data_IF_343033880387
#
_entry.id   IF_343033880387
#
_cell.length_a   1.000
_cell.length_b   1.000
_cell.length_c   1.000
_cell.angle_alpha   90.00
_cell.angle_beta   90.00
_cell.angle_gamma   90.00
#
_symmetry.space_group_name_H-M   'P 1'
#
loop_
_entity.id
_entity.type
_entity.pdbx_description
1 polymer ?
#
# COMPACT_ATOMS: atom_id res chain seq x y z
N UNK A 1 55.21 11.69 27.99
CA UNK A 1 53.59 11.22 28.57
C UNK A 1 53.06 12.26 28.02
N UNK A 2 52.32 11.59 26.79
CA UNK A 2 51.37 12.56 26.22
C UNK A 2 50.02 13.06 27.09
N UNK A 3 49.48 13.51 27.32
CA UNK A 3 48.29 13.72 28.33
C UNK A 3 47.08 13.35 27.89
N UNK A 4 46.49 11.98 27.65
CA UNK A 4 45.15 11.91 26.97
C UNK A 4 44.04 12.97 27.47
N UNK A 5 43.82 14.14 26.36
CA UNK A 5 42.15 14.89 27.36
C UNK A 5 41.52 13.74 25.99
N UNK A 6 40.91 13.56 27.87
CA UNK A 6 39.19 12.49 27.78
C UNK A 6 38.07 13.44 27.38
N UNK A 7 37.79 13.65 26.38
CA UNK A 7 36.69 14.75 25.81
C UNK A 7 35.41 14.20 26.67
N UNK A 8 34.23 15.03 27.71
CA UNK A 8 33.47 14.32 27.89
C UNK A 8 32.57 14.10 26.85
N UNK A 9 31.91 12.55 26.65
CA UNK A 9 30.96 12.22 25.81
C UNK A 9 30.14 12.88 25.34
N UNK A 10 29.44 13.72 23.94
CA UNK A 10 28.11 14.47 23.75
C UNK A 10 26.99 13.97 24.82
N UNK A 11 26.52 14.97 25.08
CA UNK A 11 25.35 14.91 25.72
C UNK A 11 24.17 15.53 25.69
N UNK A 12 22.93 14.44 24.73
CA UNK A 12 21.83 15.87 23.66
C UNK A 12 21.11 16.01 25.00
N UNK A 13 20.90 15.61 25.93
CA UNK A 13 20.36 15.65 27.05
C UNK A 13 18.16 15.16 27.34
N UNK A 14 18.66 14.80 25.79
CA UNK A 14 17.47 13.87 25.39
C UNK A 14 17.28 12.16 25.38
N UNK A 15 16.60 11.86 26.11
CA UNK A 15 16.17 10.06 26.41
C UNK A 15 15.59 9.68 25.21
N UNK A 16 16.12 8.62 24.95
CA UNK A 16 15.51 7.78 23.74
C UNK A 16 14.15 7.48 23.51
N UNK A 17 13.51 7.04 24.41
CA UNK A 17 12.02 7.70 24.64
C UNK A 17 11.45 8.72 23.81
N UNK A 18 11.61 9.75 24.85
CA UNK A 18 11.52 11.05 24.61
C UNK A 18 11.63 11.44 23.01
N UNK A 19 12.79 10.98 22.83
CA UNK A 19 12.94 11.28 21.15
C UNK A 19 12.68 10.37 20.00
N UNK A 20 12.24 9.32 20.49
CA UNK A 20 11.27 8.17 19.47
C UNK A 20 9.55 8.59 19.80
N UNK A 21 9.48 9.05 20.80
CA UNK A 21 7.53 10.00 20.76
C UNK A 21 7.89 11.60 20.13
N UNK A 22 8.90 11.72 20.44
CA UNK A 22 8.34 13.23 19.59
C UNK A 22 8.78 12.56 18.37
N UNK A 23 9.48 12.03 17.62
CA UNK A 23 9.92 11.76 15.58
C UNK A 23 8.43 11.06 15.27
N UNK A 24 8.07 10.00 16.21
CA UNK A 24 6.59 9.25 15.51
C UNK A 24 5.69 10.40 15.64
N UNK A 25 5.43 11.59 16.28
CA UNK A 25 4.42 12.36 16.16
C UNK A 25 4.51 12.89 15.30
N UNK A 26 5.72 13.22 14.78
CA UNK A 26 5.67 14.03 13.45
C UNK A 26 5.31 13.66 12.14
N UNK A 27 4.87 11.97 12.26
CA UNK A 27 4.44 11.29 11.27
C UNK A 27 2.70 11.42 11.22
N UNK A 28 2.08 11.83 10.09
CA UNK A 28 0.92 11.93 9.99
C UNK A 28 0.02 10.57 10.09
N UNK A 29 0.78 9.99 9.09
CA UNK A 29 0.02 8.51 8.94
C UNK A 29 0.44 7.62 10.18
N UNK A 30 -1.06 6.82 10.37
CA UNK A 30 -0.86 6.38 11.48
C UNK A 30 -0.32 5.02 11.22
N UNK A 31 -0.72 4.33 10.13
CA UNK A 31 -0.17 2.93 9.54
C UNK A 31 1.34 2.83 8.89
N UNK A 32 2.09 4.40 8.36
CA UNK A 32 3.04 4.55 8.57
C UNK A 32 3.89 5.01 10.07
N UNK A 33 3.53 5.36 10.98
CA UNK A 33 3.75 5.70 12.36
C UNK A 33 3.83 4.39 13.08
N UNK A 34 3.04 3.88 12.90
CA UNK A 34 2.77 2.08 13.77
C UNK A 34 3.92 1.26 12.96
N UNK A 35 3.92 1.81 11.74
CA UNK A 35 5.38 0.74 10.86
C UNK A 35 6.37 1.03 11.57
N UNK A 36 6.93 2.21 11.78
CA UNK A 36 8.14 2.93 12.32
C UNK A 36 8.25 2.48 13.36
N UNK A 37 7.69 2.61 14.21
CA UNK A 37 7.60 2.61 15.80
C UNK A 37 7.47 0.93 16.21
N UNK A 38 7.66 -0.03 15.27
CA UNK A 38 8.17 -1.49 15.59
C UNK A 38 9.66 -1.34 15.73
N UNK A 39 10.25 -1.19 14.63
CA UNK A 39 11.80 -0.98 15.10
C UNK A 39 12.31 0.29 15.96
N UNK A 40 11.59 1.67 16.11
CA UNK A 40 12.05 2.06 17.17
C UNK A 40 11.45 1.88 18.61
N UNK A 41 10.81 1.70 18.42
CA UNK A 41 10.19 0.88 20.20
C UNK A 41 11.26 -0.82 20.46
N UNK A 42 11.50 -1.45 19.52
CA UNK A 42 12.21 -2.39 19.66
C UNK A 42 13.77 -1.48 20.04
N UNK A 43 14.41 -0.79 19.76
CA UNK A 43 15.57 0.23 19.75
C UNK A 43 15.61 0.87 21.61
N UNK A 44 14.65 1.12 21.62
CA UNK A 44 14.04 1.96 22.90
C UNK A 44 13.95 0.51 24.15
N UNK A 45 13.55 -0.56 23.65
CA UNK A 45 13.26 -1.79 24.84
C UNK A 45 14.95 -2.43 25.01
N UNK A 46 15.88 -2.47 23.56
CA UNK A 46 16.82 -2.96 23.86
C UNK A 46 18.22 -2.20 24.48
N UNK A 47 18.02 -0.83 24.28
CA UNK A 47 18.79 0.39 24.51
C UNK A 47 18.68 0.85 26.22
N UNK A 48 17.64 0.35 26.49
CA UNK A 48 16.30 1.03 27.68
C UNK A 48 16.66 3.07 26.86
N UNK A 49 14.85 3.19 27.74
CA UNK A 49 14.15 4.07 27.73
C UNK A 49 15.32 5.63 28.22
N UNK A 50 16.19 5.56 29.40
CA UNK A 50 16.59 6.72 29.75
C UNK A 50 18.08 6.83 29.04
N UNK A 51 18.36 5.82 28.19
CA UNK A 51 19.32 6.48 27.13
C UNK A 51 19.70 7.75 26.64
N UNK A 52 20.85 8.24 26.88
CA UNK A 52 20.67 9.85 26.01
C UNK A 52 20.92 9.64 24.13
N UNK A 53 20.49 10.15 23.49
CA UNK A 53 20.33 9.87 22.11
C UNK A 53 21.65 10.06 21.50
N UNK A 54 22.29 11.18 22.22
CA UNK A 54 23.93 11.07 21.94
C UNK A 54 24.89 10.14 21.56
N UNK A 55 24.39 9.03 22.82
CA UNK A 55 25.00 7.74 22.74
C UNK A 55 25.02 6.79 22.12
N UNK A 56 24.11 7.12 20.79
CA UNK A 56 24.01 6.17 19.75
C UNK A 56 25.10 6.23 18.91
N UNK A 57 25.47 7.25 18.72
CA UNK A 57 26.75 7.48 18.06
C UNK A 57 28.17 7.66 18.60
N UNK A 58 28.45 7.01 19.71
CA UNK A 58 29.47 7.28 19.83
C UNK A 58 30.58 5.85 20.08
N UNK A 59 29.16 4.78 19.93
CA UNK A 59 30.37 3.16 19.32
C UNK A 59 29.30 3.03 17.90
N UNK A 60 30.07 3.32 16.85
CA UNK A 60 29.74 3.67 15.67
C UNK A 60 29.36 2.54 14.98
N UNK A 61 29.48 1.20 15.79
CA UNK A 61 28.95 -0.44 14.62
C UNK A 61 28.23 -0.70 15.79
N UNK A 62 27.32 -0.16 17.38
CA UNK A 62 26.85 -0.77 18.10
C UNK A 62 25.06 -0.57 17.80
N UNK A 63 24.63 0.52 17.11
CA UNK A 63 23.60 0.56 16.22
C UNK A 63 23.11 -0.42 15.42
N UNK A 64 24.36 -0.29 14.21
CA UNK A 64 24.55 -0.91 13.15
C UNK A 64 24.48 -2.61 13.59
N UNK A 65 25.21 -3.29 14.52
CA UNK A 65 25.11 -4.65 14.91
C UNK A 65 24.23 -5.37 15.07
N UNK A 66 23.86 -4.36 16.15
CA UNK A 66 21.92 -4.55 16.74
C UNK A 66 21.28 -4.62 15.75
N UNK A 67 21.11 -3.77 15.01
CA UNK A 67 20.12 -3.67 13.77
C UNK A 67 20.05 -4.98 13.23
N UNK A 68 21.44 -5.42 12.77
CA UNK A 68 21.73 -6.21 11.55
C UNK A 68 21.28 -7.95 12.45
N UNK A 69 22.06 -7.64 14.14
CA UNK A 69 21.30 -9.12 14.83
C UNK A 69 19.95 -9.21 14.59
N UNK A 70 19.08 -8.02 15.09
CA UNK A 70 17.73 -8.26 15.25
C UNK A 70 16.84 -8.34 14.07
N UNK A 71 17.44 -7.95 12.58
CA UNK A 71 16.39 -7.77 11.34
C UNK A 71 17.62 -9.16 10.64
N UNK A 72 18.47 -9.61 10.98
CA UNK A 72 18.76 -10.35 9.54
C UNK A 72 18.21 -11.44 8.95
N UNK A 73 17.34 -12.02 9.89
CA UNK A 73 16.77 -13.27 9.38
C UNK A 73 15.53 -13.29 8.43
N UNK A 74 15.78 -11.34 8.44
CA UNK A 74 14.18 -11.22 8.23
C UNK A 74 13.78 -10.84 6.77
N UNK A 75 12.69 -11.37 5.66
CA UNK A 75 12.93 -10.63 4.19
C UNK A 75 13.69 -9.25 3.95
N UNK A 76 14.83 -9.29 2.38
CA UNK A 76 15.33 -8.53 2.19
C UNK A 76 14.67 -6.69 2.46
N UNK A 77 12.92 -6.90 1.83
CA UNK A 77 11.95 -5.66 1.88
C UNK A 77 11.83 -5.55 3.20
N UNK A 78 11.31 -6.37 4.20
CA UNK A 78 10.80 -5.90 5.56
C UNK A 78 12.77 -5.50 6.41
N UNK A 79 13.94 -6.18 6.54
CA UNK A 79 14.76 -5.26 6.36
C UNK A 79 14.98 -4.33 5.87
N UNK A 80 14.66 -3.39 4.86
CA UNK A 80 14.90 -2.41 4.04
C UNK A 80 13.78 -1.05 4.82
N UNK A 81 13.16 -2.18 4.54
CA UNK A 81 11.54 -1.17 5.53
C UNK A 81 12.06 -0.30 7.22
N UNK A 82 12.54 -1.45 7.76
CA UNK A 82 13.16 -0.96 9.14
C UNK A 82 14.56 -0.42 8.85
N UNK A 83 15.09 -0.60 8.06
CA UNK A 83 15.98 0.52 7.79
C UNK A 83 16.05 1.78 7.34
N UNK A 84 14.94 2.11 6.57
CA UNK A 84 14.55 3.35 6.20
C UNK A 84 13.82 3.99 7.40
N UNK A 85 13.01 3.67 7.99
CA UNK A 85 12.25 4.16 9.35
C UNK A 85 13.66 4.03 10.28
N UNK A 86 14.29 3.78 10.74
CA UNK A 86 15.58 3.87 11.54
C UNK A 86 15.92 5.28 10.85
N UNK A 87 16.97 4.84 9.78
CA UNK A 87 17.30 5.93 9.22
C UNK A 87 17.13 7.52 9.59
N UNK A 88 15.54 7.21 9.01
CA UNK A 88 14.35 8.65 8.70
C UNK A 88 14.31 9.06 10.31
N UNK A 89 14.37 7.85 11.54
CA UNK A 89 14.49 8.75 13.08
C UNK A 89 15.65 9.22 13.17
N UNK A 90 16.77 8.71 12.36
CA UNK A 90 18.11 9.42 13.13
C UNK A 90 18.73 11.02 12.19
N UNK A 91 17.90 11.03 10.78
CA UNK A 91 17.75 11.92 10.42
C UNK A 91 17.63 13.05 10.88
N UNK A 92 15.83 13.14 11.63
CA UNK A 92 15.30 13.91 11.94
C UNK A 92 16.28 14.06 13.60
N UNK A 93 17.00 13.56 14.30
CA UNK A 93 17.24 13.89 15.43
C UNK A 93 18.86 14.42 15.36
N UNK A 94 19.09 14.44 13.70
CA UNK A 94 20.51 14.52 13.78
C UNK A 94 20.28 16.64 13.42
N UNK A 95 19.20 16.80 12.78
CA UNK A 95 17.95 17.84 12.30
C UNK A 95 17.76 18.72 13.87
N UNK A 96 17.14 18.09 14.94
CA UNK A 96 17.31 18.38 15.72
C UNK A 96 18.92 18.73 16.92
N UNK A 97 19.71 18.28 16.25
CA UNK A 97 21.04 18.19 17.04
C UNK A 97 21.47 17.48 18.19
N UNK A 98 20.69 16.33 18.50
CA UNK A 98 20.64 15.32 19.42
C UNK A 98 21.45 14.64 19.14
N UNK A 99 21.57 14.16 17.38
CA UNK A 99 22.52 13.11 17.65
C UNK A 99 23.59 13.64 16.37
N UNK A 100 24.73 13.40 16.56
CA UNK A 100 25.56 14.52 15.38
C UNK A 100 25.97 13.70 13.97
N UNK A 101 26.34 12.25 14.78
CA UNK A 101 26.97 11.41 13.14
C UNK A 101 26.09 10.84 12.87
N UNK A 102 26.42 9.95 11.90
CA UNK A 102 25.31 8.75 11.37
C UNK A 102 25.45 7.72 11.93
N UNK A 103 24.68 6.78 13.34
CA UNK A 103 25.23 5.27 13.56
C UNK A 103 24.79 4.35 12.68
N UNK A 104 24.00 5.02 12.06
CA UNK A 104 23.96 3.58 10.67
C UNK A 104 25.17 3.74 9.13
N UNK A 105 25.76 4.59 9.20
CA UNK A 105 26.59 4.93 7.94
C UNK A 105 27.29 3.59 7.07
N UNK A 106 27.38 2.46 7.90
CA UNK A 106 27.97 1.17 7.24
C UNK A 106 26.61 0.56 7.01
N UNK A 107 25.49 0.49 7.48
CA UNK A 107 24.28 -0.29 6.77
C UNK A 107 23.93 -0.15 5.30
N UNK A 108 23.76 -1.16 5.20
CA UNK A 108 23.44 -0.87 3.18
C UNK A 108 21.98 -1.64 3.13
N UNK A 109 20.88 -0.97 2.46
CA UNK A 109 19.75 -1.68 1.80
C UNK A 109 20.05 -3.03 1.25
N UNK A 110 19.29 -4.03 1.08
CA UNK A 110 19.49 -5.69 0.98
C UNK A 110 19.05 -5.31 -0.70
N UNK A 111 19.61 -6.15 -1.97
CA UNK A 111 18.80 -6.21 -3.01
C UNK A 111 17.14 -6.77 -2.61
N UNK A 112 16.67 -6.29 -3.00
CA UNK A 112 15.01 -6.79 -2.99
C UNK A 112 14.45 -7.77 -4.07
N UNK A 113 14.56 -8.92 -3.91
CA UNK A 113 14.40 -9.56 -4.92
C UNK A 113 12.61 -8.50 -6.43
N UNK A 114 12.95 -8.44 -7.37
CA UNK A 114 11.83 -8.54 -8.13
C UNK A 114 10.65 -8.34 -7.28
N UNK A 115 9.89 -7.68 -7.51
CA UNK A 115 7.97 -7.23 -7.51
C UNK A 115 7.65 -9.07 -8.34
N UNK A 116 7.43 -10.13 -7.89
CA UNK A 116 7.26 -11.31 -8.67
C UNK A 116 5.79 -11.34 -8.14
N UNK A 117 5.08 -10.38 -7.78
CA UNK A 117 3.27 -10.93 -8.06
C UNK A 117 3.08 -10.29 -9.50
N UNK A 118 2.72 -11.48 -9.87
CA UNK A 118 2.15 -11.65 -11.24
C UNK A 118 1.37 -11.39 -11.32
N UNK A 119 0.61 -10.82 -12.03
CA UNK A 119 -0.66 -10.52 -12.63
C UNK A 119 -1.31 -11.40 -13.06
N UNK A 120 -2.94 -11.33 -12.27
CA UNK A 120 -3.08 -12.49 -12.92
C UNK A 120 -3.75 -12.70 -14.26
N UNK A 121 -3.80 -13.97 -14.78
CA UNK A 121 -4.58 -14.29 -16.29
C UNK A 121 -5.59 -13.46 -16.58
N UNK A 122 -6.36 -13.13 -17.91
CA UNK A 122 -7.55 -12.67 -17.74
C UNK A 122 -8.33 -13.37 -17.54
N UNK A 123 -8.12 -14.64 -18.05
CA UNK A 123 -9.09 -15.50 -18.05
C UNK A 123 -9.31 -16.02 -16.42
N UNK A 124 -7.84 -15.92 -16.14
CA UNK A 124 -8.19 -16.42 -14.27
C UNK A 124 -9.12 -14.93 -13.37
N UNK A 125 -8.96 -13.98 -13.57
CA UNK A 125 -9.69 -13.17 -13.02
C UNK A 125 -11.05 -13.05 -13.91
N UNK A 126 -11.51 -13.53 -15.07
CA UNK A 126 -12.83 -13.71 -15.60
C UNK A 126 -14.09 -14.79 -14.61
N UNK A 127 -12.87 -16.06 -14.52
CA UNK A 127 -13.61 -17.17 -13.32
C UNK A 127 -13.41 -16.48 -12.09
N UNK A 128 -12.81 -15.83 -11.60
CA UNK A 128 -12.59 -15.05 -10.19
C UNK A 128 -13.83 -14.19 -10.03
N UNK A 129 -14.19 -12.92 -11.30
CA UNK A 129 -15.63 -12.35 -11.43
C UNK A 129 -16.99 -13.00 -11.47
N UNK A 130 -16.63 -14.23 -12.47
CA UNK A 130 -17.82 -15.03 -12.83
C UNK A 130 -18.11 -15.87 -11.24
N UNK A 131 -17.40 -16.17 -10.54
CA UNK A 131 -17.81 -16.72 -9.32
C UNK A 131 -19.13 -16.68 -8.83
N UNK A 132 -19.62 -17.70 -8.11
CA UNK A 132 -20.99 -17.60 -7.50
C UNK A 132 -20.58 -16.57 -5.93
N UNK A 133 -19.41 -16.38 -5.78
CA UNK A 133 -18.88 -15.57 -4.15
C UNK A 133 -20.33 -14.75 -3.91
N UNK A 134 -20.66 -14.97 -2.82
CA UNK A 134 -21.14 -13.42 -2.42
C UNK A 134 -21.23 -12.19 -2.67
N UNK A 135 -22.86 -11.56 -2.53
CA UNK A 135 -22.75 -10.20 -3.82
C UNK A 135 -21.54 -9.32 -3.41
N UNK A 136 -22.18 -9.21 -2.16
CA UNK A 136 -20.72 -7.90 -1.75
C UNK A 136 -19.18 -8.08 -2.42
N UNK A 137 -18.81 -9.35 -2.31
CA UNK A 137 -17.54 -9.71 -2.45
C UNK A 137 -17.17 -9.89 -3.93
N UNK A 138 -18.09 -9.96 -4.97
CA UNK A 138 -18.24 -10.30 -6.12
C UNK A 138 -18.06 -8.44 -6.87
N UNK A 139 -19.03 -7.53 -6.15
CA UNK A 139 -19.07 -6.34 -6.27
C UNK A 139 -17.22 -5.09 -6.06
N UNK A 140 -17.25 -5.63 -4.56
CA UNK A 140 -15.48 -5.69 -4.50
C UNK A 140 -14.72 -6.02 -5.06
N UNK A 141 -14.77 -7.18 -5.80
CA UNK A 141 -13.40 -7.80 -6.71
C UNK A 141 -13.80 -6.80 -7.99
N UNK A 142 -14.73 -6.88 -9.22
CA UNK A 142 -15.39 -6.34 -9.79
C UNK A 142 -14.72 -5.14 -10.05
N UNK A 143 -14.90 -4.06 -8.81
CA UNK A 143 -14.74 -2.67 -8.75
C UNK A 143 -13.44 -2.33 -8.16
N UNK A 144 -12.58 -3.01 -7.91
CA UNK A 144 -10.69 -3.34 -7.64
C UNK A 144 -10.59 -3.75 -9.38
N UNK A 145 -11.12 -4.23 -10.06
CA UNK A 145 -10.53 -4.48 -11.01
C UNK A 145 -10.73 -3.82 -11.79
N UNK A 146 -12.17 -3.44 -12.24
CA UNK A 146 -12.21 -2.44 -13.16
C UNK A 146 -11.61 -0.88 -12.95
N UNK A 147 -11.86 -0.35 -11.93
CA UNK A 147 -11.11 0.84 -11.24
C UNK A 147 -9.84 1.25 -11.06
N UNK A 148 -8.75 -0.70 -11.20
CA UNK A 148 -8.25 -0.17 -10.71
C UNK A 148 -7.44 0.71 -9.69
N UNK A 149 -8.39 0.85 -8.56
CA UNK A 149 -7.81 1.53 -7.25
C UNK A 149 -7.65 0.66 -6.20
N UNK A 150 -6.62 0.70 -5.62
CA UNK A 150 -6.48 0.77 -4.19
C UNK A 150 -7.82 0.37 -3.16
N UNK A 151 -7.46 -1.29 -2.96
CA UNK A 151 -8.67 -1.50 -1.76
C UNK A 151 -8.97 -0.61 -0.66
N UNK A 152 -8.47 0.13 -0.05
CA UNK A 152 -8.69 0.75 1.13
C UNK A 152 -9.34 2.43 -0.11
N UNK A 153 -8.99 2.80 -0.96
CA UNK A 153 -9.64 3.38 -1.31
C UNK A 153 -11.49 3.47 -2.23
N UNK A 154 -11.88 2.36 -2.46
CA UNK A 154 -12.47 1.97 -2.58
C UNK A 154 -13.63 1.33 -1.58
N UNK A 155 -12.87 0.66 -0.30
CA UNK A 155 -13.57 0.05 0.83
C UNK A 155 -13.82 1.55 1.76
N UNK A 156 -13.14 2.78 1.31
CA UNK A 156 -13.32 3.57 2.38
C UNK A 156 -14.88 4.75 1.40
N UNK A 157 -15.52 4.49 0.62
CA UNK A 157 -16.21 4.66 -0.35
C UNK A 157 -18.17 4.72 0.71
N UNK A 158 -18.05 6.08 0.57
CA UNK A 158 -19.51 5.90 0.92
C UNK A 158 -20.98 5.67 -0.30
N UNK A 159 -22.22 6.15 -0.05
CA UNK A 159 -22.71 5.73 -1.01
C UNK A 159 -23.21 6.98 -1.64
N UNK A 160 -23.41 8.23 -0.99
CA UNK A 160 -23.23 9.49 -1.16
C UNK A 160 -21.91 9.79 -2.35
N UNK A 161 -20.84 9.20 -2.48
CA UNK A 161 -19.99 9.53 -3.44
C UNK A 161 -19.75 8.83 -4.47
N UNK A 162 -21.01 7.87 -4.77
CA UNK A 162 -21.38 7.23 -5.93
C UNK A 162 -21.88 7.97 -7.45
N UNK A 163 -21.38 8.38 -7.80
CA UNK A 163 -22.01 8.59 -9.55
C UNK A 163 -22.59 7.20 -10.10
N UNK A 164 -23.75 6.94 -9.99
CA UNK A 164 -24.11 5.50 -10.72
C UNK A 164 -24.37 6.00 -11.59
N UNK A 165 -24.83 7.05 -12.20
CA UNK A 165 -25.06 6.82 -13.62
C UNK A 165 -23.93 7.68 -14.64
N UNK A 166 -23.00 7.70 -14.35
CA UNK A 166 -21.37 8.59 -15.36
C UNK A 166 -20.54 7.05 -14.36
N UNK A 167 -21.06 5.90 -13.70
CA UNK A 167 -20.50 5.28 -13.27
C UNK A 167 -18.79 5.42 -12.70
N UNK A 168 -18.76 6.00 -11.86
CA UNK A 168 -17.46 6.82 -11.13
C UNK A 168 -17.74 7.20 -9.74
N UNK A 169 -16.42 7.35 -9.05
CA UNK A 169 -16.52 8.09 -7.71
C UNK A 169 -15.19 8.67 -7.20
N UNK A 170 -15.28 10.04 -6.30
CA UNK A 170 -14.35 10.14 -6.44
C UNK A 170 -13.98 9.80 -5.06
N UNK A 171 -12.44 9.07 -4.89
CA UNK A 171 -11.57 9.15 -3.80
C UNK A 171 -10.81 9.91 -3.13
N UNK A 172 -10.48 9.54 -1.88
CA UNK A 172 -9.37 10.09 -1.68
C UNK A 172 -7.94 9.45 -1.67
N UNK A 173 -7.15 9.61 -2.12
CA UNK A 173 -5.29 9.16 -2.26
C UNK A 173 -5.05 9.28 -1.19
N UNK A 174 -3.64 8.29 -1.06
CA UNK A 174 -2.70 8.48 -0.14
C UNK A 174 -2.10 10.20 -0.15
N UNK A 175 -2.11 10.76 1.22
CA UNK A 175 -1.58 12.59 0.97
C UNK A 175 -2.48 13.35 0.91
N UNK A 176 -3.95 12.70 0.71
CA UNK A 176 -5.32 13.54 1.03
C UNK A 176 -5.92 14.66 -0.51
N UNK A 177 -5.08 13.68 -1.77
CA UNK A 177 -5.83 13.90 -2.45
C UNK A 177 -6.50 13.46 -3.00
N UNK A 178 -7.69 14.23 -4.14
CA UNK A 178 -8.69 13.96 -4.29
C UNK A 178 -8.92 13.54 -6.17
N UNK A 179 -9.20 11.59 -6.25
CA UNK A 179 -8.96 11.56 -7.33
C UNK A 179 -9.84 11.11 -8.19
N UNK A 180 -10.91 10.66 -9.29
CA UNK A 180 -11.68 10.21 -9.81
C UNK A 180 -11.50 8.22 -9.75
N UNK A 181 -12.23 7.79 -9.73
CA UNK A 181 -12.22 6.34 -10.21
C UNK A 181 -13.35 6.12 -11.04
N UNK A 182 -13.08 5.21 -11.76
CA UNK A 182 -14.13 5.00 -12.61
C UNK A 182 -14.44 3.43 -13.25
N UNK A 183 -15.73 2.66 -12.90
CA UNK A 183 -15.63 1.57 -12.83
C UNK A 183 -16.36 0.86 -14.58
N UNK A 184 -16.76 -0.44 -14.78
CA UNK A 184 -16.86 -0.69 -15.97
C UNK A 184 -18.56 -1.80 -15.82
N UNK A 185 -19.11 -2.25 -16.94
CA UNK A 185 -20.28 -2.71 -17.03
C UNK A 185 -20.87 -4.10 -15.46
N UNK A 186 -19.39 -4.71 -15.26
CA UNK A 186 -19.52 -5.42 -14.18
C UNK A 186 -20.17 -5.00 -12.87
N UNK A 187 -19.62 -4.18 -12.32
CA UNK A 187 -19.60 -3.50 -11.15
C UNK A 187 -20.56 -2.46 -11.24
N UNK A 188 -21.50 -1.96 -12.41
CA UNK A 188 -22.54 -1.53 -12.63
C UNK A 188 -23.66 -2.12 -12.66
N UNK A 189 -23.46 -3.43 -13.14
CA UNK A 189 -24.97 -4.62 -12.93
C UNK A 189 -24.89 -4.85 -11.61
N UNK A 190 -23.85 -5.29 -10.55
CA UNK A 190 -23.94 -5.36 -8.96
C UNK A 190 -24.06 -4.62 -8.45
N UNK A 191 -24.10 -3.65 -8.38
CA UNK A 191 -23.92 -2.54 -7.59
C UNK A 191 -24.75 -1.94 -7.00
N UNK A 192 -26.01 -1.75 -8.03
CA UNK A 192 -27.33 -1.29 -7.49
C UNK A 192 -28.19 -2.46 -6.38
N UNK A 193 -27.74 -3.56 -6.97
CA UNK A 193 -28.26 -4.42 -5.82
C UNK A 193 -27.88 -5.15 -4.67
N UNK A 194 -26.24 -4.68 -4.62
CA UNK A 194 -25.77 -4.29 -3.32
C UNK A 194 -25.88 -3.32 -3.07
N UNK A 195 -26.66 -2.54 -2.79
CA UNK A 195 -26.88 -1.26 -2.22
C UNK A 195 -28.23 -1.16 -1.71
N UNK A 196 -29.22 -1.90 -2.36
CA UNK A 196 -30.68 -1.88 -2.24
C UNK A 196 -31.44 -0.74 -1.55
N UNK A 197 -31.52 -0.08 -2.38
CA UNK A 197 -32.04 1.67 -2.17
C UNK A 197 -31.39 2.29 -1.24
N UNK A 198 -30.60 2.01 -0.41
CA UNK A 198 -29.29 2.72 0.60
C UNK A 198 -28.38 3.84 -0.03
N UNK A 199 -28.83 5.05 0.40
CA UNK A 199 -28.32 6.94 -0.42
C UNK A 199 -27.19 7.19 0.61
N UNK A 200 -26.80 6.45 1.57
CA UNK A 200 -26.19 7.07 2.56
C UNK A 200 -25.26 5.32 3.14
N UNK A 201 -24.05 6.50 3.40
CA UNK A 201 -23.09 5.10 4.71
C UNK A 201 -22.27 4.45 3.63
N UNK A 202 -21.13 3.48 4.49
CA UNK A 202 -20.55 2.71 3.60
C UNK A 202 -21.18 2.11 2.60
N UNK A 203 -20.66 1.95 1.54
CA UNK A 203 -20.77 1.35 0.35
C UNK A 203 -20.59 -0.48 0.24
N UNK A 204 -19.77 -1.08 1.48
CA UNK A 204 -19.29 -2.50 1.95
C UNK A 204 -19.57 -2.66 3.34
N UNK A 205 -20.17 -3.41 3.74
CA UNK A 205 -20.62 -3.58 4.77
C UNK A 205 -20.69 -5.15 5.53
N UNK A 206 -19.86 -5.11 6.92
CA UNK A 206 -19.86 -6.07 7.96
C UNK A 206 -20.94 -7.19 7.47
N UNK A 207 -21.04 -8.38 7.74
CA UNK A 207 -22.15 -9.16 8.29
C UNK A 207 -22.92 -8.95 9.37
N UNK A 208 -22.24 -8.54 10.44
CA UNK A 208 -22.82 -8.38 11.59
C UNK A 208 -22.85 -6.85 12.16
N UNK A 209 -23.47 -6.36 13.37
CA UNK A 209 -23.94 -5.65 13.56
C UNK A 209 -22.47 -4.86 14.28
N UNK A 210 -22.30 -3.45 14.02
CA UNK A 210 -21.19 -2.99 14.11
C UNK A 210 -21.04 -2.49 15.99
N UNK A 211 -19.79 -2.91 16.78
CA UNK A 211 -19.87 -2.73 17.96
C UNK A 211 -20.00 -1.71 18.39
N UNK A 212 -20.20 -0.76 19.69
CA UNK A 212 -20.23 0.46 20.23
C UNK A 212 -19.33 1.22 19.92
N UNK A 213 -18.08 0.57 20.12
CA UNK A 213 -16.59 1.15 19.72
C UNK A 213 -15.90 1.64 18.15
N UNK A 214 -16.86 1.48 17.03
CA UNK A 214 -17.21 1.78 15.67
C UNK A 214 -17.51 3.29 15.91
N UNK A 215 -16.34 3.66 15.25
CA UNK A 215 -17.21 5.63 14.84
C UNK A 215 -18.21 5.29 14.06
N UNK A 216 -19.39 6.49 14.30
CA UNK A 216 -20.67 6.82 13.79
C UNK A 216 -20.41 6.75 12.22
N UNK A 217 -19.21 7.31 11.57
CA UNK A 217 -18.82 7.39 10.22
C UNK A 217 -19.13 5.95 9.21
N UNK A 218 -18.79 5.08 10.06
CA UNK A 218 -18.50 3.66 9.91
C UNK A 218 -19.41 2.80 9.89
N UNK A 219 -20.64 3.14 10.22
CA UNK A 219 -22.03 2.31 10.69
C UNK A 219 -22.59 3.12 9.49
N UNK A 220 -23.24 1.70 9.04
CA UNK A 220 -24.52 1.98 8.56
C UNK A 220 -26.00 2.84 9.09
N UNK A 221 -26.98 3.79 8.88
CA UNK A 221 -27.73 4.36 9.65
C UNK A 221 -29.02 3.15 9.62
N UNK A 222 -29.14 2.64 8.47
CA UNK A 222 -30.44 1.14 8.34
C UNK A 222 -29.63 0.23 8.69
N UNK A 223 -28.81 -0.47 9.26
CA UNK A 223 -28.45 -1.89 9.09
C UNK A 223 -27.81 -2.03 10.29
N UNK A 224 -27.32 -0.95 10.79
CA UNK A 224 -26.70 -0.41 12.05
C UNK A 224 -24.64 -1.77 11.68
N UNK A 225 -24.69 -2.15 10.33
CA UNK A 225 -23.52 -2.96 10.09
C UNK A 225 -22.07 -1.83 9.77
N UNK A 226 -21.29 -2.29 10.21
CA UNK A 226 -20.03 -1.45 10.20
C UNK A 226 -19.54 -1.76 8.97
N UNK A 227 -18.55 -0.27 8.48
CA UNK A 227 -18.06 -0.47 7.38
C UNK A 227 -16.82 -2.12 7.03
N UNK A 228 -16.68 -2.43 6.21
CA UNK A 228 -15.81 -3.52 5.68
C UNK A 228 -14.98 -3.64 5.78
N UNK A 229 -13.52 -3.69 6.62
CA UNK A 229 -12.14 -3.76 6.70
C UNK A 229 -11.26 -4.47 5.47
N UNK A 230 -10.20 -3.39 5.22
CA UNK A 230 -9.09 -4.03 4.24
C UNK A 230 -8.56 -5.73 4.99
N UNK A 231 -8.37 -5.75 6.02
CA UNK A 231 -8.05 -7.17 6.91
C UNK A 231 -8.93 -8.08 5.81
N UNK A 232 -10.33 -7.48 6.41
CA UNK A 232 -11.59 -9.13 6.32
C UNK A 232 -11.57 -8.86 5.06
N UNK A 233 -11.77 -7.74 4.44
CA UNK A 233 -11.47 -8.46 2.70
C UNK A 233 -10.67 -8.98 2.23
N UNK A 234 -9.45 -8.57 2.39
CA UNK A 234 -8.68 -9.32 2.14
C UNK A 234 -8.87 -10.91 2.48
N UNK A 235 -9.03 -11.51 3.96
CA UNK A 235 -9.09 -12.87 4.13
C UNK A 235 -10.44 -13.75 3.16
N UNK A 236 -11.45 -12.66 3.18
CA UNK A 236 -12.36 -13.38 2.13
C UNK A 236 -11.86 -13.44 0.70
N UNK A 237 -10.71 -12.77 0.37
CA UNK A 237 -10.37 -12.90 -1.06
C UNK A 237 -9.67 -14.18 -1.45
N UNK A 238 -8.64 -14.08 -0.01
CA UNK A 238 -7.51 -15.39 -0.07
C UNK A 238 -8.36 -16.57 0.24
N UNK A 239 -9.42 -16.36 0.97
CA UNK A 239 -10.14 -18.03 1.17
C UNK A 239 -10.64 -18.12 -0.25
N UNK A 240 -11.48 -17.16 -0.66
CA UNK A 240 -12.15 -17.81 -1.57
C UNK A 240 -11.20 -17.91 -2.53
N UNK A 241 -9.82 -17.65 -2.91
CA UNK A 241 -8.82 -18.35 -4.04
C UNK A 241 -8.08 -19.24 -3.68
N UNK A 242 -8.19 -19.63 -2.80
CA UNK A 242 -7.22 -20.79 -1.95
C UNK A 242 -7.22 -22.13 -2.81
N UNK A 243 -8.24 -22.33 -3.85
CA UNK A 243 -8.26 -23.77 -4.10
C UNK A 243 -7.64 -23.41 -5.41
N UNK A 244 -7.08 -22.41 -5.99
CA UNK A 244 -6.55 -22.34 -7.46
C UNK A 244 -5.19 -22.50 -7.20
N UNK A 245 -4.34 -22.97 -8.38
CA UNK A 245 -2.98 -23.33 -8.35
C UNK A 245 -2.19 -22.47 -7.86
N UNK A 246 -2.56 -21.24 -8.30
CA UNK A 246 -1.66 -19.78 -8.24
C UNK A 246 -2.13 -19.04 -6.82
N UNK A 247 -3.41 -19.69 -6.29
CA UNK A 247 -3.72 -18.79 -5.27
C UNK A 247 -2.75 -18.87 -3.74
N UNK A 248 -3.12 -18.64 -2.74
CA UNK A 248 -4.08 -17.87 -2.14
C UNK A 248 -3.66 -16.36 -3.44
N UNK A 249 -4.66 -15.78 -3.67
CA UNK A 249 -4.54 -14.27 -4.71
C UNK A 249 -4.77 -13.49 -3.41
N UNK A 250 -4.22 -11.78 -3.94
CA UNK A 250 -4.43 -11.05 -2.83
C UNK A 250 -4.85 -9.81 -3.72
N UNK A 251 -5.43 -9.20 -2.70
CA UNK A 251 -6.76 -7.68 -3.43
C UNK A 251 -5.86 -7.13 -4.16
N UNK A 252 -4.66 -6.89 -3.71
CA UNK A 252 -3.68 -5.74 -5.06
C UNK A 252 -3.52 -6.89 -6.26
N UNK A 253 -3.29 -8.21 -6.63
CA UNK A 253 -3.01 -8.76 -7.53
C UNK A 253 -4.51 -8.11 -8.79
N UNK A 254 -5.72 -8.02 -8.19
CA UNK A 254 -6.84 -7.64 -8.99
C UNK A 254 -6.35 -6.24 -10.06
N UNK A 255 -5.42 -5.21 -8.43
CA UNK A 255 -5.33 -3.87 -9.51
C UNK A 255 -4.13 -3.60 -10.01
N UNK A 256 -2.87 -5.05 -9.92
CA UNK A 256 -1.94 -4.97 -10.71
C UNK A 256 -2.44 -5.51 -12.15
N UNK A 257 -3.38 -6.72 -11.76
CA UNK A 257 -3.90 -7.36 -13.56
C UNK A 257 -4.45 -6.14 -14.49
N UNK A 258 -5.63 -5.48 -13.72
CA UNK A 258 -5.84 -4.41 -14.86
C UNK A 258 -5.11 -3.29 -15.00
N UNK A 259 -4.30 -3.10 -14.35
CA UNK A 259 -2.75 -2.17 -15.09
C UNK A 259 -2.16 -2.71 -16.05
N UNK A 260 -1.56 -3.81 -16.14
CA UNK A 260 -1.33 -4.79 -16.66
C UNK A 260 -1.60 -5.32 -18.35
N UNK A 261 -3.02 -5.75 -17.98
CA UNK A 261 -4.26 -5.69 -19.27
C UNK A 261 -4.42 -4.69 -20.00
N UNK A 262 -4.66 -3.50 -19.06
CA UNK A 262 -4.54 -2.29 -19.83
C UNK A 262 -3.26 -1.93 -20.72
N UNK A 263 -2.58 -2.12 -19.89
CA UNK A 263 -0.84 -2.10 -20.81
C UNK A 263 -0.85 -2.85 -22.25
N UNK A 264 -1.24 -4.03 -21.71
CA UNK A 264 -1.28 -5.05 -23.00
C UNK A 264 -2.20 -4.51 -24.39
N UNK A 265 -3.52 -4.13 -23.67
CA UNK A 265 -4.30 -3.40 -24.06
C UNK A 265 -4.11 -2.16 -25.27
N UNK A 266 -3.20 -1.60 -25.30
CA UNK A 266 -2.20 -0.83 -25.83
C UNK A 266 -2.68 0.51 -25.18
N UNK A 267 -3.34 0.36 -24.08
CA UNK A 267 -3.14 1.83 -22.81
C UNK A 267 -2.13 2.70 -22.81
N UNK A 268 -1.74 4.36 -22.97
CA UNK A 268 -1.20 4.75 -23.29
C UNK A 268 -0.30 5.39 -22.01
N UNK A 269 0.86 5.74 -21.53
CA UNK A 269 1.23 6.04 -20.13
C UNK A 269 0.60 6.82 -19.35
N UNK A 270 -0.24 8.06 -20.28
CA UNK A 270 -0.87 8.96 -19.51
C UNK A 270 -2.41 8.31 -18.62
N UNK A 271 -3.03 7.00 -19.63
CA UNK A 271 -3.80 6.50 -19.17
C UNK A 271 -3.88 5.59 -18.27
N UNK A 272 -2.55 4.92 -18.48
CA UNK A 272 -2.42 4.30 -16.96
C UNK A 272 -1.72 5.00 -15.83
N UNK A 273 -1.34 5.84 -15.61
CA UNK A 273 -0.95 7.39 -14.62
C UNK A 273 -2.69 7.74 -14.34
N UNK A 274 -3.34 7.87 -14.73
CA UNK A 274 -4.85 8.37 -14.67
C UNK A 274 -5.25 7.26 -13.94
N UNK A 275 -5.49 5.85 -14.62
CA UNK A 275 -6.02 4.81 -14.12
C UNK A 275 -5.53 4.35 -12.36
N UNK A 276 -4.09 4.35 -12.85
CA UNK A 276 -3.11 4.33 -11.23
C UNK A 276 -3.09 4.70 -10.03
N UNK A 277 -3.51 6.30 -10.67
CA UNK A 277 -3.53 7.21 -9.59
C UNK A 277 -1.56 7.55 -9.15
N UNK A 278 -0.88 6.63 -10.08
CA UNK A 278 0.70 7.28 -9.88
C UNK A 278 1.03 8.41 -10.44
N UNK A 279 1.61 9.22 -9.16
CA UNK A 279 1.91 11.03 -9.61
C UNK A 279 3.69 10.48 -10.82
N UNK A 280 4.67 9.01 -10.83
CA UNK A 280 6.00 8.86 -11.49
C UNK A 280 5.29 7.94 -12.17
N UNK A 281 6.14 8.13 -13.38
CA UNK A 281 6.19 7.17 -14.67
C UNK A 281 7.32 5.72 -13.61
N UNK A 282 7.69 6.35 -13.23
CA UNK A 282 8.66 5.13 -12.72
C UNK A 282 7.89 3.62 -11.70
N UNK A 283 7.12 4.38 -11.07
CA UNK A 283 6.02 3.63 -9.95
C UNK A 283 5.69 2.94 -11.72
N UNK A 284 4.80 3.38 -12.69
CA UNK A 284 4.82 2.40 -14.12
C UNK A 284 5.15 1.74 -14.31
N UNK A 285 6.93 1.29 -14.40
CA UNK A 285 8.05 0.93 -14.96
C UNK A 285 6.95 -1.06 -15.12
N UNK A 286 7.00 -1.45 -13.93
CA UNK A 286 6.48 -3.00 -13.24
C UNK A 286 5.41 -3.16 -14.14
N UNK A 287 4.38 -2.36 -14.53
CA UNK A 287 3.37 -2.50 -16.05
C UNK A 287 3.55 -2.29 -17.08
N UNK A 288 4.74 -1.55 -17.54
CA UNK A 288 4.94 -0.85 -18.59
C UNK A 288 5.67 -2.31 -19.26
N UNK A 289 5.85 -3.12 -19.07
CA UNK A 289 6.73 -4.01 -19.98
C UNK A 289 5.63 -4.60 -20.81
N UNK A 290 5.75 -4.54 -22.35
CA UNK A 290 4.86 -4.68 -23.34
C UNK A 290 5.66 -5.86 -23.45
N UNK A 291 4.93 -7.40 -23.39
CA UNK A 291 5.07 -8.51 -24.13
C UNK A 291 5.16 -8.07 -25.52
N UNK A 292 6.14 -9.50 -25.80
CA UNK A 292 6.31 -9.49 -27.50
C UNK A 292 5.11 -9.54 -28.25
N UNK A 293 4.08 -10.45 -27.69
CA UNK A 293 2.97 -10.43 -28.27
C UNK A 293 2.12 -9.33 -28.15
N UNK A 294 2.54 -8.27 -27.47
CA UNK A 294 1.51 -6.98 -27.13
C UNK A 294 2.54 -5.80 -27.89
N UNK A 295 3.75 -6.11 -28.28
CA UNK A 295 4.48 -5.52 -29.50
C UNK A 295 3.97 -6.15 -30.68
N UNK A 296 3.51 -6.83 -31.08
CA UNK A 296 2.76 -8.01 -32.48
C UNK A 296 1.77 -7.15 -32.89
N UNK A 297 0.94 -7.03 -31.55
CA UNK A 297 -0.99 -6.87 -32.15
C UNK A 297 -0.59 -5.51 -32.19
N UNK A 298 0.37 -4.30 -31.60
CA UNK A 298 0.42 -2.92 -31.82
C UNK A 298 0.33 -2.55 -33.28
N UNK A 299 1.77 -3.64 -33.66
CA UNK A 299 2.34 -3.54 -34.78
C UNK A 299 1.60 -4.00 -35.93
N UNK A 300 0.32 -4.57 -35.72
CA UNK A 300 -0.58 -4.99 -36.77
C UNK A 300 -1.65 -4.39 -36.61
N UNK A 301 -2.26 -3.98 -35.41
CA UNK A 301 -3.32 -2.64 -35.22
C UNK A 301 -2.84 -1.42 -36.23
N UNK A 302 -2.32 -0.80 -36.12
CA UNK A 302 -1.04 0.06 -36.49
C UNK A 302 -0.76 0.45 -38.02
N UNK A 303 -0.46 -0.71 -38.08
CA UNK A 303 -0.40 -1.19 -40.13
C UNK A 303 -1.26 -0.52 -40.82
N UNK A 304 -0.92 0.63 -41.42
CA UNK A 304 -1.47 1.53 -42.68
C UNK A 304 -1.72 0.38 -43.61
N UNK A 305 -0.78 -0.44 -44.41
CA UNK A 305 -0.96 -1.34 -45.36
C UNK A 305 -1.87 -2.67 -45.09
N UNK A 306 -2.29 -2.72 -43.83
CA UNK A 306 -3.17 -4.28 -43.60
C UNK A 306 -4.40 -3.53 -43.60
N UNK A 307 -5.42 -2.63 -43.19
CA UNK A 307 -6.00 -1.77 -43.04
C UNK A 307 -6.40 -1.44 -44.52
N UNK A 308 -6.09 -1.08 -45.62
CA UNK A 308 -6.14 -1.48 -46.60
C UNK A 308 -6.72 -2.09 -47.60
N UNK A 309 -5.98 -3.78 -47.39
CA UNK A 309 -6.48 -4.75 -47.74
C UNK A 309 -8.03 -5.20 -47.18
N UNK A 310 -8.79 -4.80 -46.51
CA UNK A 310 -10.09 -5.53 -45.37
C UNK A 310 -11.30 -4.29 -46.22
N UNK A 311 -10.61 -3.38 -47.28
CA UNK A 311 -11.91 -2.77 -47.42
C UNK A 311 -11.73 -2.70 -48.83
#
# INVERSE_FOLDING_TARGET
>A
MGTVRIFPAPVSGVRLADAVTVFLGTIPAANTRRGYGVVLNRLVADFGADTDVALLDQEQDRVGGWFTFVWDSKAATTFNVRLAALRSACEYWREQTWLIGDPLVRLRARPAPPDTSKALTKDRVAEILGSDAPLRERVLWHMLYESSARAEEVLMLDVVQLDTTNRCAVVTRKGGARDLIAWQTGTARLLPRLLSGRKTGPVFLTDRKARPSVAKSDVDPSTQRGRLSYRRAAELFEAHTDHYDDGPCTLHQLRHSRLTHAAEDGASTPVLMKLSGHTSVRSLAKYARVSDEGLLNFQADTDPAARRASR
#
